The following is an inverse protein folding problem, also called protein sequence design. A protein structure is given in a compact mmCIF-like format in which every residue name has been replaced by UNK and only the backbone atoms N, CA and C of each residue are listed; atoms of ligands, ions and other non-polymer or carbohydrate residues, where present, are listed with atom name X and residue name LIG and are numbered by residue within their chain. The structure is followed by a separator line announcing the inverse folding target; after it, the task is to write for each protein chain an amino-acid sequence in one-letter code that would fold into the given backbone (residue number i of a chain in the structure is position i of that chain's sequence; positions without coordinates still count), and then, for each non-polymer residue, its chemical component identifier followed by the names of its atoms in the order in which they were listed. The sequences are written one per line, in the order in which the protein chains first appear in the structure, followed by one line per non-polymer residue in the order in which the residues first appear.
data_IF_918228219193
#
_entry.id   IF_918228219193
#
_cell.length_a   1.000
_cell.length_b   1.000
_cell.length_c   1.000
_cell.angle_alpha   90.00
_cell.angle_beta   90.00
_cell.angle_gamma   90.00
#
_symmetry.space_group_name_H-M   'P 1'
#
loop_
_entity.id
_entity.type
_entity.pdbx_description
1 polymer ?
#
# COMPACT_ATOMS: atom_id res chain seq x y z
N UNK A 1 -7.36 -14.23 -6.61
CA UNK A 1 -7.48 -14.65 -5.20
C UNK A 1 -6.65 -14.61 -3.92
N UNK A 2 -5.41 -14.72 -4.94
CA UNK A 2 -4.12 -14.73 -4.13
C UNK A 2 -4.32 -13.75 -3.37
N UNK A 3 -4.32 -12.15 -4.04
CA UNK A 3 -3.57 -10.99 -3.86
C UNK A 3 -4.73 -10.67 -2.25
N UNK A 4 -6.19 -11.21 -2.52
CA UNK A 4 -6.97 -11.08 -1.61
C UNK A 4 -6.73 -12.09 -0.29
N UNK A 5 -6.50 -13.21 -0.37
CA UNK A 5 -5.82 -14.08 0.66
C UNK A 5 -4.79 -13.60 1.53
N UNK A 6 -3.85 -13.17 0.64
CA UNK A 6 -2.68 -12.27 1.02
C UNK A 6 -2.29 -10.95 2.15
N UNK A 7 -3.66 -10.10 1.09
CA UNK A 7 -3.65 -9.06 1.53
C UNK A 7 -4.76 -8.88 3.16
N UNK A 8 -5.71 -10.31 3.24
CA UNK A 8 -6.28 -10.68 4.53
C UNK A 8 -5.30 -11.06 5.61
N UNK A 9 -4.25 -11.60 5.17
CA UNK A 9 -3.01 -12.43 6.28
C UNK A 9 -2.60 -11.30 6.62
N UNK A 10 -1.79 -10.14 5.94
CA UNK A 10 -1.31 -9.14 6.55
C UNK A 10 -2.30 -8.24 7.31
N UNK A 11 -3.71 -7.80 7.38
CA UNK A 11 -4.19 -7.49 8.05
C UNK A 11 -4.56 -8.00 9.33
N UNK A 12 -4.42 -9.06 9.04
CA UNK A 12 -4.78 -10.41 10.42
C UNK A 12 -3.32 -9.92 10.99
N UNK A 13 -2.06 -9.72 10.66
CA UNK A 13 -0.54 -9.85 11.13
C UNK A 13 -0.46 -8.41 11.95
N UNK A 14 -1.41 -7.62 11.21
CA UNK A 14 -1.18 -5.91 11.70
C UNK A 14 -1.83 -5.97 12.88
N UNK A 15 -3.35 -6.46 13.18
CA UNK A 15 -3.80 -6.17 14.05
C UNK A 15 -4.01 -7.11 14.98
N UNK A 16 -2.78 -7.79 14.99
CA UNK A 16 -2.09 -8.94 15.99
C UNK A 16 -1.16 -7.79 16.64
N UNK A 17 -0.04 -7.30 15.95
CA UNK A 17 0.84 -6.53 15.92
C UNK A 17 0.82 -5.46 16.72
N UNK A 18 0.41 -4.45 15.73
CA UNK A 18 0.36 -2.86 15.78
C UNK A 18 -1.01 -2.82 16.83
N UNK A 19 -0.32 -1.92 18.04
CA UNK A 19 -2.02 -1.65 18.93
C UNK A 19 -2.60 -0.17 18.14
N UNK A 20 -3.83 -0.17 18.17
CA UNK A 20 -4.69 0.67 17.47
C UNK A 20 -5.06 0.39 16.65
N UNK A 21 -4.28 -0.72 15.62
CA UNK A 21 -5.08 -1.32 14.32
C UNK A 21 -6.20 -2.55 14.73
N UNK A 22 -7.75 -2.05 14.91
CA UNK A 22 -8.94 -3.05 15.50
C UNK A 22 -8.94 -3.38 14.28
N UNK A 23 -10.13 -4.72 14.05
CA UNK A 23 -10.71 -5.10 13.05
C UNK A 23 -11.48 -6.16 14.06
N UNK A 24 -13.04 -5.09 14.34
CA UNK A 24 -14.21 -6.03 15.54
C UNK A 24 -14.68 -7.14 14.63
N UNK A 25 -15.31 -8.10 15.71
CA UNK A 25 -16.34 -9.07 15.51
C UNK A 25 -15.64 -10.69 14.31
N UNK A 26 -16.21 -10.99 13.84
CA UNK A 26 -15.82 -12.53 12.78
C UNK A 26 -14.85 -11.84 11.76
N UNK A 27 -14.00 -13.05 11.69
CA UNK A 27 -12.90 -13.38 11.00
C UNK A 27 -13.64 -12.63 8.95
N UNK A 28 -14.71 -12.97 8.57
CA UNK A 28 -15.25 -12.52 7.59
C UNK A 28 -14.74 -10.78 7.47
N UNK A 29 -14.73 -10.28 9.01
CA UNK A 29 -14.72 -8.52 8.54
C UNK A 29 -13.38 -8.13 7.96
N UNK A 30 -12.12 -9.11 8.60
CA UNK A 30 -10.80 -9.14 7.92
C UNK A 30 -11.12 -9.48 6.50
N UNK A 31 -11.62 -10.09 5.64
CA UNK A 31 -11.60 -10.57 4.25
C UNK A 31 -12.99 -8.86 3.69
N UNK A 32 -13.60 -8.73 4.07
CA UNK A 32 -14.19 -7.37 4.06
C UNK A 32 -13.71 -6.27 3.60
N UNK A 33 -12.81 -5.97 4.77
CA UNK A 33 -11.53 -5.20 4.76
C UNK A 33 -10.65 -5.25 4.16
N UNK A 34 -10.38 -6.31 3.51
CA UNK A 34 -8.80 -6.90 2.37
C UNK A 34 -10.06 -6.59 1.19
N UNK A 35 -11.13 -7.05 0.50
CA UNK A 35 -11.69 -6.84 -0.38
C UNK A 35 -12.11 -4.84 -0.44
N UNK A 36 -12.32 -4.15 0.29
CA UNK A 36 -12.61 -2.79 0.21
C UNK A 36 -11.03 -1.94 0.11
N UNK A 37 -10.39 -2.44 0.52
CA UNK A 37 -9.04 -1.97 0.69
C UNK A 37 -8.15 -2.37 -1.41
N UNK A 38 -8.64 -3.53 -1.67
CA UNK A 38 -8.06 -4.38 -3.06
C UNK A 38 -9.07 -3.17 -3.45
N UNK A 39 -10.41 -2.78 -3.74
CA UNK A 39 -11.57 -2.47 -4.71
C UNK A 39 -10.81 -0.78 -4.67
N UNK A 40 -10.62 -0.04 -3.25
CA UNK A 40 -10.37 1.27 -3.13
C UNK A 40 -8.61 1.50 -4.12
N UNK A 41 -7.71 0.56 -3.72
CA UNK A 41 -6.36 0.53 -4.41
C UNK A 41 -6.77 0.22 -6.13
N UNK A 42 -7.55 -0.46 -6.26
CA UNK A 42 -7.65 -0.55 -7.89
C UNK A 42 -7.86 0.54 -8.56
N UNK A 43 -9.14 1.38 -7.88
CA UNK A 43 -9.68 2.20 -8.18
C UNK A 43 -8.39 3.65 -8.16
N UNK A 44 -8.07 3.65 -7.56
CA UNK A 44 -6.32 4.93 -7.22
C UNK A 44 -5.35 4.66 -8.06
N UNK A 45 -4.99 3.34 -8.77
CA UNK A 45 -3.98 3.00 -9.75
C UNK A 45 -4.43 3.38 -11.23
N UNK A 46 -5.76 3.62 -11.12
CA UNK A 46 -6.23 3.94 -12.71
C UNK A 46 -6.29 5.37 -12.47
N UNK A 47 -6.05 6.04 -11.38
CA UNK A 47 -5.85 7.86 -10.96
C UNK A 47 -4.21 7.76 -11.25
N UNK A 48 -3.19 6.80 -10.73
CA UNK A 48 -2.24 7.53 -10.98
C UNK A 48 -1.17 6.55 -11.97
N UNK A 49 -1.96 5.84 -12.77
CA UNK A 49 -1.20 5.24 -13.86
C UNK A 49 -0.71 6.48 -15.00
N UNK A 50 -1.19 7.87 -14.86
CA UNK A 50 -0.64 8.63 -16.14
C UNK A 50 0.88 9.10 -15.35
N UNK A 51 0.41 9.50 -14.21
CA UNK A 51 2.07 9.91 -12.91
C UNK A 51 3.26 8.46 -12.96
N UNK A 52 2.57 7.59 -13.01
CA UNK A 52 3.81 6.09 -12.77
C UNK A 52 4.69 6.19 -14.32
N UNK A 53 3.39 6.18 -15.09
CA UNK A 53 3.77 6.53 -16.66
C UNK A 53 5.07 7.80 -16.79
N UNK A 54 4.65 8.74 -16.20
CA UNK A 54 5.64 9.89 -16.64
C UNK A 54 6.87 9.50 -16.02
N UNK A 55 6.77 9.33 -14.71
CA UNK A 55 7.62 9.08 -13.90
C UNK A 55 9.20 7.89 -14.50
N UNK A 56 8.70 6.94 -15.06
CA UNK A 56 9.22 6.20 -15.43
C UNK A 56 10.05 6.44 -16.82
N UNK A 57 8.94 6.97 -17.50
CA UNK A 57 10.29 8.19 -18.66
C UNK A 57 11.08 9.28 -18.43
N UNK A 58 10.64 9.67 -17.16
CA UNK A 58 12.09 10.51 -16.32
C UNK A 58 13.45 9.39 -15.85
N UNK A 59 12.89 8.43 -15.48
CA UNK A 59 13.88 7.50 -14.84
C UNK A 59 14.79 6.99 -16.12
N UNK A 60 14.20 6.66 -17.23
CA UNK A 60 14.66 6.00 -18.37
C UNK A 60 15.58 7.15 -19.29
N UNK A 61 15.50 8.58 -19.15
CA UNK A 61 16.73 9.44 -19.54
C UNK A 61 18.02 9.29 -18.85
N UNK A 62 17.16 8.86 -16.98
CA UNK A 62 18.95 8.71 -16.49
C UNK A 62 19.81 7.68 -16.54
N UNK A 63 18.88 6.43 -17.07
CA UNK A 63 19.52 5.04 -17.21
C UNK A 63 20.41 4.99 -18.52
N UNK A 64 20.18 6.41 -19.35
CA UNK A 64 21.64 6.44 -20.55
C UNK A 64 22.79 6.47 -19.85
N UNK A 65 22.84 6.49 -18.77
CA UNK A 65 24.39 6.59 -18.04
C UNK A 65 25.02 5.34 -17.83
N UNK A 66 26.19 4.39 -18.60
CA UNK A 66 26.87 3.51 -18.54
C UNK A 66 27.09 3.18 -16.75
N UNK A 67 26.57 1.95 -16.36
CA UNK A 67 26.67 1.30 -15.18
C UNK A 67 25.92 1.91 -14.00
N UNK A 68 26.19 3.56 -13.81
CA UNK A 68 25.36 4.40 -12.87
C UNK A 68 23.88 4.41 -12.57
N UNK A 69 23.73 5.11 -14.13
CA UNK A 69 22.16 5.43 -14.55
C UNK A 69 20.99 4.01 -14.49
N UNK A 70 21.60 3.03 -14.84
CA UNK A 70 20.60 2.05 -14.16
C UNK A 70 20.72 1.83 -13.17
N UNK A 71 21.42 1.85 -11.90
CA UNK A 71 21.38 1.72 -10.38
C UNK A 71 20.49 3.09 -10.12
N UNK A 72 20.64 4.03 -10.25
CA UNK A 72 19.93 5.19 -9.69
C UNK A 72 18.68 5.26 -10.39
N UNK A 73 18.68 4.91 -11.33
CA UNK A 73 17.13 4.78 -12.02
C UNK A 73 16.17 3.27 -11.57
N UNK A 74 16.90 2.37 -11.05
CA UNK A 74 16.36 1.05 -10.19
C UNK A 74 16.09 1.77 -9.21
N UNK A 75 16.88 2.19 -8.46
CA UNK A 75 17.28 2.90 -6.72
C UNK A 75 15.51 3.85 -6.47
N UNK A 76 15.73 4.86 -7.73
CA UNK A 76 14.74 5.81 -7.84
C UNK A 76 13.21 5.29 -7.99
N UNK A 77 12.82 4.17 -8.94
CA UNK A 77 11.86 3.45 -9.41
C UNK A 77 11.34 2.93 -7.97
N UNK A 78 12.22 2.11 -7.40
CA UNK A 78 11.86 1.26 -5.89
C UNK A 78 11.26 2.48 -4.76
N UNK A 79 12.00 3.35 -4.40
CA UNK A 79 11.99 4.62 -3.95
C UNK A 79 10.46 5.19 -4.22
N UNK A 80 10.04 5.73 -5.56
CA UNK A 80 8.86 6.25 -6.03
C UNK A 80 7.82 5.30 -5.65
N UNK A 81 7.90 3.94 -6.11
CA UNK A 81 7.52 3.27 -5.58
C UNK A 81 6.38 2.83 -4.41
N UNK A 82 7.93 2.96 -3.35
CA UNK A 82 7.32 2.83 -1.88
C UNK A 82 6.93 4.20 -1.80
N UNK A 83 6.69 5.59 -1.89
CA UNK A 83 6.75 6.55 -1.55
C UNK A 83 5.10 6.88 -2.07
N UNK A 84 4.95 6.54 -3.52
CA UNK A 84 3.55 6.42 -4.07
C UNK A 84 2.21 5.71 -2.93
N UNK A 85 3.02 4.02 -2.51
CA UNK A 85 2.12 2.87 -2.39
C UNK A 85 1.93 3.42 -0.59
N UNK A 86 2.67 4.15 -0.21
CA UNK A 86 2.88 4.63 1.44
C UNK A 86 1.50 5.75 1.24
N UNK A 87 1.40 6.56 0.51
CA UNK A 87 0.89 7.71 0.91
C UNK A 87 -0.81 7.32 0.27
N UNK A 88 -0.73 6.33 -0.77
CA UNK A 88 -2.06 5.70 -1.22
C UNK A 88 -2.66 5.20 0.49
N UNK A 89 -1.81 3.68 0.69
CA UNK A 89 -2.26 2.98 1.67
C UNK A 89 -2.63 3.88 2.72
N UNK A 90 -1.94 5.18 3.00
CA UNK A 90 -2.36 6.15 4.46
C UNK A 90 -3.71 6.27 4.23
N UNK A 91 -3.95 7.21 2.98
CA UNK A 91 -5.27 7.56 2.46
C UNK A 91 -6.32 6.66 2.32
N UNK A 92 -6.26 5.40 1.92
CA UNK A 92 -6.76 4.41 1.88
C UNK A 92 -7.32 4.07 3.21
N UNK A 93 -6.30 3.71 4.27
CA UNK A 93 -7.11 3.29 5.49
C UNK A 93 -7.95 4.36 6.00
N UNK A 94 -7.26 5.39 6.11
CA UNK A 94 -8.45 6.30 6.78
C UNK A 94 -10.29 6.42 6.10
N UNK A 95 -9.71 6.17 4.80
CA UNK A 95 -10.75 6.14 4.12
C UNK A 95 -11.96 4.84 4.76
N UNK A 96 -10.83 3.87 4.81
CA UNK A 96 -11.98 2.68 5.63
C UNK A 96 -12.15 2.64 6.76
N UNK A 97 -11.34 3.08 7.54
CA UNK A 97 -11.81 3.19 8.71
C UNK A 97 -13.11 4.52 9.34
N UNK A 98 -13.15 5.59 8.19
CA UNK A 98 -14.45 5.90 8.05
C UNK A 98 -15.92 5.72 7.77
N UNK A 99 -15.24 4.40 6.98
CA UNK A 99 -16.54 3.72 5.78
C UNK A 99 -16.84 2.56 6.45
N UNK A 100 -16.35 1.73 7.27
CA UNK A 100 -16.43 0.23 7.78
C UNK A 100 -16.10 0.84 9.09
N UNK A 101 -17.59 0.15 9.83
CA UNK A 101 -17.93 0.19 11.65
C UNK A 101 -16.84 -1.29 11.95
N UNK A 102 -16.93 -1.72 11.42
CA UNK A 102 -15.91 -2.98 11.65
C UNK A 102 -14.32 -2.61 11.66
N UNK A 103 -14.07 -1.68 11.38
CA UNK A 103 -12.10 -1.20 11.30
C UNK A 103 -12.07 0.23 12.15
N UNK A 104 -11.47 -0.01 12.75
CA UNK A 104 -10.64 1.27 13.62
C UNK A 104 -9.49 1.61 13.97
N UNK A 105 -9.17 2.68 13.44
CA UNK A 105 -7.58 3.34 13.99
C UNK A 105 -8.06 4.31 15.24
N UNK A 106 -7.35 3.04 16.11
CA UNK A 106 -7.36 4.87 17.02
C UNK A 106 -6.49 5.57 17.13
N UNK A 107 -5.50 5.79 16.49
CA UNK A 107 -4.69 6.87 16.39
C UNK A 107 -3.67 6.96 15.20
N UNK A 108 -3.58 8.23 14.91
CA UNK A 108 -2.83 8.94 13.34
C UNK A 108 -1.27 8.04 13.47
N UNK A 109 -0.98 7.03 14.50
CA UNK A 109 0.32 7.04 14.51
C UNK A 109 -0.13 4.98 13.87
N UNK A 110 -1.00 4.63 14.23
CA UNK A 110 -1.41 3.40 14.20
C UNK A 110 -1.20 3.31 12.42
N UNK A 111 -2.30 4.40 12.06
CA UNK A 111 -2.28 4.48 10.17
C UNK A 111 -1.02 4.72 9.55
N UNK A 112 -0.25 5.12 10.27
CA UNK A 112 1.37 5.63 9.38
C UNK A 112 2.22 4.25 9.51
N UNK A 113 1.94 3.51 10.96
CA UNK A 113 2.36 2.66 10.93
C UNK A 113 2.04 1.44 9.98
N UNK A 114 1.30 1.45 10.13
CA UNK A 114 -0.01 0.50 9.30
C UNK A 114 0.33 0.51 7.70
N UNK A 115 0.50 2.02 7.22
CA UNK A 115 0.64 2.33 6.32
C UNK A 115 2.25 1.69 6.02
N UNK A 116 3.16 1.90 6.63
CA UNK A 116 4.44 1.49 6.35
C UNK A 116 4.96 0.18 6.27
N UNK A 117 3.88 -0.62 7.22
CA UNK A 117 4.45 -2.33 7.23
C UNK A 117 3.56 -2.64 5.55
N UNK A 118 2.33 -2.55 5.27
CA UNK A 118 1.69 -2.53 4.04
C UNK A 118 2.35 -1.92 3.06
N UNK A 119 3.17 -0.95 2.71
CA UNK A 119 4.04 -0.74 1.55
C UNK A 119 5.13 -1.18 1.70
N UNK A 120 5.81 -1.88 2.61
CA UNK A 120 6.93 -1.96 2.63
C UNK A 120 6.72 -3.44 1.78
N UNK A 121 5.62 -4.20 2.71
CA UNK A 121 5.16 -5.89 1.99
C UNK A 121 5.00 -5.97 0.82
N UNK A 122 4.43 -4.65 0.23
CA UNK A 122 3.54 -4.25 -1.04
C UNK A 122 4.78 -4.01 -2.18
N UNK A 123 5.79 -3.64 -1.81
CA UNK A 123 6.85 -3.29 -2.66
C UNK A 123 7.85 -4.14 -2.77
N UNK A 124 7.78 -5.22 -1.60
CA UNK A 124 9.23 -6.25 -1.82
C UNK A 124 8.64 -8.17 -2.20
N UNK A 125 6.68 -7.82 -2.28
CA UNK A 125 5.77 -9.27 -2.21
C UNK A 125 5.10 -9.04 -3.65
N UNK A 126 4.43 -7.83 -3.87
CA UNK A 126 3.34 -7.72 -5.06
C UNK A 126 3.61 -6.43 -5.53
N UNK A 127 4.97 -6.14 -6.08
CA UNK A 127 5.18 -5.54 -7.61
C UNK A 127 6.20 -6.27 -8.10
#
# INVERSE_FOLDING_TARGET
MLSLIFTTVVFALISIFLPGFTVSGSKLNLVWLALGYLILLSLSNFILAPFTIALGFLLSIISIIPIIGPIIAGAGELFAAFVLTFGLTLILLIILDAAMDSFKMRSKWAALLASLILSVVRVLFLI
#
